data_IF_725566446876
#
_entry.id   IF_725566446876
#
_cell.length_a   1.000
_cell.length_b   1.000
_cell.length_c   1.000
_cell.angle_alpha   90.00
_cell.angle_beta   90.00
_cell.angle_gamma   90.00
#
_symmetry.space_group_name_H-M   'P 1'
#
loop_
_entity.id
_entity.type
_entity.pdbx_description
1 polymer ?
#
# COMPACT_ATOMS: atom_id res chain seq x y z
N UNK A 1 -19.56 0.23 -3.44
CA UNK A 1 -19.35 1.20 -4.51
C UNK A 1 -18.10 2.09 -3.73
N UNK A 2 -17.51 1.95 -2.52
CA UNK A 2 -16.35 2.26 -1.97
C UNK A 2 -15.15 2.02 -1.77
N UNK A 3 -14.89 0.64 -2.32
CA UNK A 3 -13.54 -0.22 -2.89
C UNK A 3 -13.33 0.94 -4.54
N UNK A 4 -14.02 1.24 -4.84
CA UNK A 4 -13.70 1.72 -6.54
C UNK A 4 -13.32 3.09 -6.00
N UNK A 5 -13.70 4.01 -5.49
CA UNK A 5 -13.44 5.08 -5.23
C UNK A 5 -11.82 5.47 -4.62
N UNK A 6 -11.51 4.04 -3.83
CA UNK A 6 -10.03 4.22 -3.13
C UNK A 6 -9.11 3.30 -4.19
N UNK A 7 -9.07 2.77 -4.92
CA UNK A 7 -8.61 2.57 -6.05
C UNK A 7 -8.13 3.49 -6.83
N UNK A 8 -9.40 4.65 -7.08
CA UNK A 8 -9.22 5.89 -8.39
C UNK A 8 -8.07 6.93 -7.77
N UNK A 9 -8.62 7.29 -6.47
CA UNK A 9 -7.23 7.69 -5.17
C UNK A 9 -5.81 7.66 -5.04
N UNK A 10 -6.27 5.62 -5.45
CA UNK A 10 -4.49 5.59 -5.60
C UNK A 10 -3.87 5.80 -6.38
N UNK A 11 -4.72 5.44 -7.93
CA UNK A 11 -4.10 5.62 -9.15
C UNK A 11 -3.94 7.28 -9.56
N UNK A 12 -4.25 7.96 -8.71
CA UNK A 12 -4.22 9.11 -8.97
C UNK A 12 -3.27 9.95 -8.38
N UNK A 13 -2.67 8.91 -7.14
CA UNK A 13 -2.18 9.59 -6.39
C UNK A 13 -0.41 8.72 -6.83
N UNK A 14 -0.75 7.92 -7.59
CA UNK A 14 0.25 7.19 -8.51
C UNK A 14 0.87 7.77 -9.89
N UNK A 15 -0.25 8.41 -10.34
CA UNK A 15 0.15 9.51 -11.78
C UNK A 15 0.87 10.86 -10.91
N UNK A 16 0.34 11.35 -9.75
CA UNK A 16 1.06 12.35 -9.37
C UNK A 16 3.00 12.59 -9.15
N UNK A 17 2.86 11.17 -8.44
CA UNK A 17 4.03 10.38 -8.09
C UNK A 17 4.90 10.15 -9.59
N UNK A 18 4.60 9.86 -10.06
CA UNK A 18 5.32 9.23 -12.00
C UNK A 18 5.39 10.59 -12.60
N UNK A 19 4.92 11.88 -12.08
CA UNK A 19 4.93 13.46 -12.71
C UNK A 19 5.82 14.14 -12.07
N UNK A 20 5.95 13.51 -10.53
CA UNK A 20 7.44 14.66 -10.00
C UNK A 20 8.12 14.00 -10.47
N UNK A 21 9.19 15.59 -10.64
CA UNK A 21 10.16 14.85 -11.21
C UNK A 21 11.64 14.67 -10.23
N UNK A 22 11.62 14.81 -8.65
CA UNK A 22 12.44 14.25 -7.62
C UNK A 22 12.24 12.58 -7.99
N UNK A 23 11.66 12.11 -8.24
CA UNK A 23 11.52 10.45 -8.46
C UNK A 23 12.05 10.26 -8.87
N UNK A 24 13.01 9.01 -8.41
CA UNK A 24 13.83 8.35 -9.88
C UNK A 24 13.72 7.43 -10.47
N UNK A 25 13.89 7.21 -12.05
CA UNK A 25 13.72 6.40 -13.06
C UNK A 25 13.32 5.31 -12.46
N UNK A 26 14.28 4.15 -11.61
CA UNK A 26 13.77 2.95 -11.06
C UNK A 26 12.44 2.85 -10.21
N UNK A 27 12.38 4.24 -9.78
CA UNK A 27 11.41 4.05 -8.71
C UNK A 27 9.80 3.80 -9.55
N UNK A 28 10.00 4.97 -10.70
CA UNK A 28 9.56 5.14 -11.55
C UNK A 28 8.61 4.69 -12.89
N UNK A 29 9.24 3.59 -12.54
CA UNK A 29 9.59 2.34 -13.59
C UNK A 29 8.41 1.40 -12.71
N UNK A 30 8.91 1.31 -11.27
CA UNK A 30 7.80 0.05 -10.28
C UNK A 30 6.40 0.59 -10.23
N UNK A 31 6.28 2.13 -10.12
CA UNK A 31 4.62 2.62 -10.20
C UNK A 31 4.06 2.30 -11.32
N UNK A 32 4.99 3.34 -12.75
CA UNK A 32 4.04 2.79 -14.06
C UNK A 32 3.22 1.47 -13.92
N UNK A 33 4.35 0.18 -13.45
CA UNK A 33 3.67 -1.45 -13.78
C UNK A 33 2.45 -1.36 -12.29
N UNK A 34 2.44 -0.96 -11.61
CA UNK A 34 1.47 -0.79 -10.73
C UNK A 34 0.69 -0.32 -11.38
N UNK A 35 0.37 1.06 -11.58
CA UNK A 35 -0.59 1.82 -12.47
C UNK A 35 -1.37 0.82 -13.60
N UNK A 36 -0.64 0.50 -14.51
CA UNK A 36 -1.08 -0.34 -15.37
C UNK A 36 -1.84 -1.77 -15.06
N UNK A 37 -1.55 -2.77 -14.13
CA UNK A 37 -1.80 -3.45 -13.71
C UNK A 37 -3.48 -3.25 -13.11
N UNK A 38 -3.38 -1.88 -12.04
CA UNK A 38 -4.72 -0.71 -11.75
C UNK A 38 -5.45 -0.81 -12.59
N UNK A 39 -5.26 -0.44 -13.96
CA UNK A 39 -6.28 0.22 -15.19
C UNK A 39 -6.06 -1.04 -15.96
N UNK A 40 -5.72 -2.28 -15.88
CA UNK A 40 -6.28 -3.60 -16.45
C UNK A 40 -6.90 -4.23 -15.26
N UNK A 41 -8.17 -3.84 -14.01
CA UNK A 41 -8.70 -3.84 -13.04
C UNK A 41 -8.15 -5.44 -12.52
N UNK A 42 -6.82 -5.24 -12.15
CA UNK A 42 -6.53 -6.80 -11.90
C UNK A 42 -6.21 -6.11 -10.02
N UNK A 43 -6.38 -7.28 -9.49
CA UNK A 43 -6.76 -7.04 -8.03
C UNK A 43 -5.85 -6.58 -7.21
N UNK A 44 -6.42 -5.41 -6.87
CA UNK A 44 -5.86 -4.29 -5.91
C UNK A 44 -5.29 -4.74 -4.98
N UNK A 45 -5.18 -6.01 -4.10
CA UNK A 45 -4.36 -5.73 -3.29
C UNK A 45 -3.17 -7.17 -3.79
N UNK A 46 -3.08 -7.79 -4.59
CA UNK A 46 -1.96 -8.15 -5.34
C UNK A 46 -1.17 -7.38 -5.89
N UNK A 47 -1.45 -6.40 -6.43
CA UNK A 47 -0.27 -4.92 -6.92
C UNK A 47 -0.19 -4.00 -6.09
N UNK A 48 -0.48 -3.98 -5.54
CA UNK A 48 -0.11 -3.52 -4.18
C UNK A 48 0.82 -4.38 -3.48
N UNK A 49 0.44 -6.00 -3.24
CA UNK A 49 1.97 -6.74 -2.54
C UNK A 49 3.15 -6.65 -3.44
N UNK A 50 2.67 -6.73 -5.26
CA UNK A 50 3.93 -6.78 -5.95
C UNK A 50 4.57 -5.31 -6.04
N UNK A 51 3.78 -4.34 -5.95
CA UNK A 51 4.54 -2.77 -5.37
C UNK A 51 5.05 -2.77 -4.10
N UNK A 52 4.92 -3.34 -2.80
CA UNK A 52 5.55 -3.54 -1.90
C UNK A 52 6.96 -3.90 -2.17
N UNK A 53 6.69 -5.22 -2.55
CA UNK A 53 7.43 -6.62 -2.98
C UNK A 53 9.10 -5.35 -3.56
N UNK A 54 8.66 -4.87 -4.79
CA UNK A 54 9.39 -4.08 -5.54
C UNK A 54 9.99 -2.67 -4.83
N UNK A 55 9.55 -2.02 -3.83
CA UNK A 55 9.65 -0.67 -3.37
C UNK A 55 10.36 -0.93 -2.08
N UNK A 56 10.24 -2.31 -1.53
CA UNK A 56 11.00 -2.97 0.02
C UNK A 56 12.25 -2.93 -0.33
N UNK A 57 13.28 -3.58 -1.02
CA UNK A 57 14.90 -3.65 -1.40
C UNK A 57 14.99 -1.82 -1.38
N UNK A 58 14.62 -1.30 -1.96
CA UNK A 58 14.76 0.31 -1.84
C UNK A 58 14.44 0.73 -0.50
N UNK A 59 13.48 0.93 -0.22
CA UNK A 59 12.84 1.59 1.51
C UNK A 59 14.24 0.76 2.57
N UNK A 60 14.43 -0.20 2.20
CA UNK A 60 16.02 -0.96 3.19
C UNK A 60 17.00 -0.27 3.21
N UNK A 61 17.76 0.06 1.90
CA UNK A 61 18.67 0.56 1.63
C UNK A 61 18.37 2.51 1.64
N UNK A 62 17.33 2.63 2.40
CA UNK A 62 17.07 4.52 2.27
C UNK A 62 17.09 5.25 0.87
N UNK A 63 17.20 4.31 -0.06
CA UNK A 63 17.08 4.89 -1.65
C UNK A 63 15.82 5.19 -2.00
N UNK A 64 14.90 5.03 -1.51
CA UNK A 64 13.45 5.96 -2.10
C UNK A 64 13.15 7.21 -1.84
N UNK A 65 12.77 7.82 -2.82
CA UNK A 65 12.74 9.41 -2.80
C UNK A 65 11.71 9.56 -1.32
N UNK A 66 11.75 10.86 -1.02
CA UNK A 66 10.90 11.42 -0.01
C UNK A 66 8.95 11.39 -0.41
N UNK A 67 8.72 11.64 -1.37
CA UNK A 67 7.06 11.29 -2.02
C UNK A 67 6.73 9.78 -2.27
N UNK A 68 8.23 9.05 -2.79
CA UNK A 68 7.70 7.38 -2.78
C UNK A 68 7.49 6.58 -1.32
N UNK A 69 8.47 7.36 -0.55
CA UNK A 69 8.85 6.74 0.91
C UNK A 69 7.24 6.82 1.66
N UNK A 70 6.95 7.88 1.50
CA UNK A 70 5.25 8.19 2.34
C UNK A 70 4.49 7.49 1.68
N UNK A 71 4.18 7.10 -0.04
CA UNK A 71 3.10 6.49 -0.06
C UNK A 71 3.41 5.35 -0.32
N UNK A 72 4.73 5.11 -0.12
CA UNK A 72 4.63 3.40 0.50
C UNK A 72 4.94 3.29 1.78
N UNK A 73 4.50 3.71 2.72
CA UNK A 73 4.06 3.54 4.32
C UNK A 73 2.32 3.40 4.30
N UNK A 74 1.98 4.25 3.47
CA UNK A 74 0.45 4.22 2.90
C UNK A 74 -0.11 2.94 2.66
N UNK A 75 0.58 2.32 1.87
CA UNK A 75 0.24 1.42 0.73
C UNK A 75 0.19 0.37 1.90
N UNK A 76 1.59 0.43 2.72
CA UNK A 76 1.81 -1.22 3.39
C UNK A 76 0.56 -1.23 4.92
N UNK A 77 0.12 -0.15 5.54
CA UNK A 77 -0.54 -0.32 6.17
C UNK A 77 -1.89 -0.57 5.38
N UNK A 78 -1.96 -0.13 4.48
CA UNK A 78 -3.28 -0.79 3.70
C UNK A 78 -3.48 -2.52 3.52
N UNK A 79 -2.45 -2.68 2.74
CA UNK A 79 -2.46 -4.08 3.15
C UNK A 79 -1.90 -5.33 4.42
N UNK A 80 -1.58 -3.99 5.78
CA UNK A 80 -1.70 -4.67 7.21
C UNK A 80 -3.19 -5.04 7.18
N UNK A 81 -3.39 -3.87 7.21
CA UNK A 81 -5.15 -4.31 7.58
C UNK A 81 -5.72 -5.32 6.93
N UNK A 82 -5.79 -5.79 6.12
CA UNK A 82 -6.34 -7.32 5.28
C UNK A 82 -6.04 -8.25 6.12
N UNK A 83 -4.46 -8.25 6.72
CA UNK A 83 -3.61 -9.44 7.08
C UNK A 83 -4.13 -9.32 7.87
N UNK A 84 -4.28 -8.27 8.91
CA UNK A 84 -4.69 -8.48 10.54
C UNK A 84 -6.32 -9.25 10.72
N UNK A 85 -6.84 -8.52 9.59
CA UNK A 85 -8.83 -8.84 9.58
C UNK A 85 -8.77 -10.54 9.30
N UNK A 86 -8.15 -10.95 8.76
CA UNK A 86 -7.23 -12.62 7.93
C UNK A 86 -6.80 -13.20 9.35
N UNK A 87 -6.02 -13.08 10.26
CA UNK A 87 -5.22 -13.44 11.14
C UNK A 87 -5.82 -13.16 12.85
N UNK A 88 -6.61 -12.16 13.04
CA UNK A 88 -7.82 -11.59 14.42
C UNK A 88 -8.20 -12.00 14.29
N UNK A 89 -9.24 -12.16 13.63
CA UNK A 89 -11.16 -12.87 13.84
C UNK A 89 -10.91 -14.21 14.33
N UNK A 90 -9.79 -15.09 14.52
CA UNK A 90 -9.77 -16.37 15.11
C UNK A 90 -9.51 -16.44 16.42
N UNK A 91 -8.88 -15.62 16.85
CA UNK A 91 -8.95 -15.18 18.93
C UNK A 91 -9.55 -14.81 19.18
N UNK A 92 -10.66 -14.86 19.83
CA UNK A 92 -11.37 -14.16 20.46
C UNK A 92 -11.78 -12.94 21.39
N UNK A 93 -13.12 -11.89 21.76
CA UNK A 93 -13.25 -11.20 22.63
C UNK A 93 -12.81 -11.83 23.90
N UNK A 94 -11.54 -11.38 24.47
CA UNK A 94 -11.29 -11.64 25.69
C UNK A 94 -12.08 -9.95 26.53
N UNK A 95 -13.45 -10.36 26.78
CA UNK A 95 -13.44 -9.42 27.31
C UNK A 95 -12.81 -9.53 28.89
N UNK A 96 -11.94 -8.48 29.02
CA UNK A 96 -11.77 -7.76 30.53
C UNK A 96 -12.22 -6.91 30.70
N UNK A 97 -13.52 -7.43 31.66
CA UNK A 97 -13.93 -6.20 32.39
C UNK A 97 -13.33 -5.39 33.34
N UNK A 98 -13.72 -4.34 33.96
CA UNK A 98 -13.41 -3.55 35.11
C UNK A 98 -13.11 -4.11 35.92
N UNK A 99 -11.72 -4.42 36.56
CA UNK A 99 -11.83 -4.69 38.11
C UNK A 99 -12.58 -3.74 39.37
N UNK A 100 -12.97 -5.22 39.80
CA UNK A 100 -14.08 -4.10 41.05
C UNK A 100 -13.64 -5.53 42.54
N UNK A 101 -13.22 -4.74 43.24
CA UNK A 101 -13.49 -5.73 44.62
C UNK A 101 -12.76 -6.51 44.96
#
# INVERSE_FOLDING_TARGET
MKKTEEINQIIVELYDLILNKEVKERERVSLIEAKNKLEKQEYFPRVMKDLEYQLRPLAIKSQLTPPVAAFYLKISTIGRFEQELGRGLASTPIAFGPSFQ
#
